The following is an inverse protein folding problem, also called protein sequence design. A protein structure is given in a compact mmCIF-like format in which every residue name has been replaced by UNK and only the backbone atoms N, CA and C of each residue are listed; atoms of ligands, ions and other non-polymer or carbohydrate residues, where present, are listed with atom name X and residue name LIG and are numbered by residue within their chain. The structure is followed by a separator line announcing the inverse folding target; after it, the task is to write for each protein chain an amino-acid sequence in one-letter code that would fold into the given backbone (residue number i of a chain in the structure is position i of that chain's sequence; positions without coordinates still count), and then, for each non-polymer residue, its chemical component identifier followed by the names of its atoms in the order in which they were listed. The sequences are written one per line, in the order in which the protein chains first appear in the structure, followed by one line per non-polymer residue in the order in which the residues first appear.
data_IF_205758238939
#
_entry.id   IF_205758238939
#
_cell.length_a   1.000
_cell.length_b   1.000
_cell.length_c   1.000
_cell.angle_alpha   90.00
_cell.angle_beta   90.00
_cell.angle_gamma   90.00
#
_symmetry.space_group_name_H-M   'P 1'
#
loop_
_entity.id
_entity.type
_entity.pdbx_description
1 polymer ?
#
# COMPACT_ATOMS: atom_id res chain seq x y z
N UNK A 1 -2.83 3.32 13.36
CA UNK A 1 -3.42 4.08 12.71
C UNK A 1 -4.02 3.85 11.37
N UNK A 2 -5.13 4.75 10.83
CA UNK A 2 -5.97 4.18 9.45
C UNK A 2 -6.20 5.13 8.87
N UNK A 3 -5.93 5.25 7.08
CA UNK A 3 -6.15 6.34 6.52
C UNK A 3 -7.21 5.38 5.01
N UNK A 4 -7.52 5.79 4.90
CA UNK A 4 -8.54 5.83 3.54
C UNK A 4 -8.89 6.94 2.32
N UNK A 5 -8.36 6.45 1.18
CA UNK A 5 -8.83 8.00 0.48
C UNK A 5 -9.33 6.96 -1.01
N UNK A 6 -9.85 7.29 -2.21
CA UNK A 6 -9.82 7.08 -3.41
C UNK A 6 -10.23 7.97 -4.25
N UNK A 7 -9.74 7.74 -5.61
CA UNK A 7 -10.09 8.42 -6.96
C UNK A 7 -10.98 7.91 -7.57
N UNK A 8 -11.53 7.88 -8.77
CA UNK A 8 -12.30 7.57 -9.55
C UNK A 8 -12.16 6.10 -10.38
N UNK A 9 -10.67 5.59 -10.18
CA UNK A 9 -10.04 4.26 -10.27
C UNK A 9 -9.53 3.98 -9.53
N UNK A 10 -9.29 3.73 -7.90
CA UNK A 10 -8.54 3.21 -6.92
C UNK A 10 -9.24 3.58 -5.95
N UNK A 11 -9.22 2.31 -4.48
CA UNK A 11 -9.26 2.88 -3.49
C UNK A 11 -8.25 2.42 -2.45
N UNK A 12 -7.68 3.33 -2.15
CA UNK A 12 -6.36 2.98 -1.32
C UNK A 12 -7.12 3.25 0.18
N UNK A 13 -6.51 2.28 1.11
CA UNK A 13 -6.48 1.72 2.63
C UNK A 13 -5.23 1.92 3.58
N UNK A 14 -4.83 2.29 3.82
CA UNK A 14 -3.11 2.91 4.32
C UNK A 14 -3.54 2.44 5.98
N UNK A 15 -2.79 1.61 6.53
CA UNK A 15 -2.87 1.22 8.18
C UNK A 15 -1.16 1.00 8.62
N UNK A 16 -1.06 1.99 10.24
CA UNK A 16 0.45 1.83 9.93
C UNK A 16 0.61 0.89 10.86
N UNK A 17 0.07 -0.30 11.03
CA UNK A 17 -0.03 -1.43 11.75
C UNK A 17 0.39 -2.36 10.48
N UNK A 18 1.41 -3.49 10.84
CA UNK A 18 1.11 -4.40 9.96
C UNK A 18 0.10 -5.41 9.86
N UNK A 19 -0.60 -5.56 9.30
CA UNK A 19 -2.03 -6.23 9.03
C UNK A 19 -1.88 -7.38 8.09
N UNK A 20 -2.27 -8.19 8.80
CA UNK A 20 -2.78 -9.73 7.90
C UNK A 20 -3.67 -9.64 6.99
N UNK A 21 -3.37 -9.55 5.41
CA UNK A 21 -4.42 -9.23 4.69
C UNK A 21 -5.49 -10.32 4.73
N UNK A 22 -7.23 -10.09 4.52
CA UNK A 22 -7.96 -11.31 4.85
C UNK A 22 -7.92 -12.16 4.11
N UNK A 23 -7.22 -12.60 3.04
CA UNK A 23 -6.94 -13.41 2.13
C UNK A 23 -6.53 -14.39 3.03
N UNK A 24 -5.09 -13.62 2.92
CA UNK A 24 -4.66 -14.47 3.79
C UNK A 24 -4.56 -15.35 5.21
N UNK A 25 -5.23 -14.46 6.12
CA UNK A 25 -6.02 -14.58 7.46
C UNK A 25 -7.16 -15.97 7.31
N UNK A 26 -7.69 -15.86 5.86
CA UNK A 26 -8.56 -17.12 5.66
C UNK A 26 -7.95 -18.43 5.76
N UNK A 27 -6.40 -18.62 5.17
CA UNK A 27 -6.05 -19.79 5.12
C UNK A 27 -5.41 -20.22 6.58
N UNK A 28 -4.98 -18.91 7.69
CA UNK A 28 -4.70 -19.39 8.35
C UNK A 28 -5.57 -19.76 9.36
N UNK A 29 -6.79 -19.58 9.65
CA UNK A 29 -7.81 -19.84 10.20
C UNK A 29 -8.57 -20.94 9.65
N UNK A 30 -7.98 -21.66 8.93
CA UNK A 30 -8.33 -23.10 8.28
C UNK A 30 -7.21 -23.99 8.79
N UNK A 31 -7.22 -24.85 9.69
CA UNK A 31 -6.07 -25.39 10.57
C UNK A 31 -5.98 -26.54 9.31
N UNK A 32 -6.66 -27.25 8.71
CA UNK A 32 -6.13 -28.15 7.65
C UNK A 32 -6.10 -28.07 6.82
N UNK A 33 -5.98 -26.63 6.42
CA UNK A 33 -5.34 -26.34 4.83
C UNK A 33 -4.46 -26.41 4.45
N UNK A 34 -3.70 -26.98 3.30
CA UNK A 34 -1.96 -27.40 3.19
C UNK A 34 -1.20 -26.28 2.88
N UNK A 35 -1.55 -24.98 2.53
CA UNK A 35 -0.84 -24.15 2.19
C UNK A 35 -0.59 -23.37 3.73
N UNK A 36 -1.35 -23.31 4.53
CA UNK A 36 -1.14 -22.92 6.28
C UNK A 36 -0.11 -22.61 6.47
N UNK A 37 0.89 -23.74 6.75
CA UNK A 37 2.42 -23.47 7.42
C UNK A 37 3.14 -22.45 6.43
N UNK A 38 3.27 -22.71 5.12
CA UNK A 38 4.03 -21.51 4.35
C UNK A 38 3.40 -20.44 4.68
N UNK A 39 1.88 -20.05 4.06
CA UNK A 39 1.63 -18.58 4.86
C UNK A 39 1.96 -17.70 6.37
N UNK A 40 1.70 -18.70 6.95
CA UNK A 40 2.27 -18.91 8.74
C UNK A 40 3.68 -18.22 8.59
N UNK A 41 4.40 -19.12 8.32
CA UNK A 41 5.63 -18.81 8.11
C UNK A 41 6.18 -17.88 7.07
N UNK A 42 5.59 -17.44 6.24
CA UNK A 42 5.48 -15.95 5.41
C UNK A 42 5.49 -14.69 5.89
N UNK A 43 4.38 -14.57 7.40
CA UNK A 43 3.73 -13.89 7.85
C UNK A 43 4.89 -13.63 8.67
N UNK A 44 5.12 -14.74 9.80
CA UNK A 44 5.92 -14.63 10.52
C UNK A 44 7.96 -13.67 10.66
N UNK A 45 8.40 -14.23 9.27
CA UNK A 45 9.43 -13.67 9.03
C UNK A 45 9.50 -13.14 7.74
N UNK A 46 8.40 -12.24 7.56
CA UNK A 46 8.50 -11.16 7.21
C UNK A 46 9.15 -9.41 7.29
N UNK A 47 9.79 -8.99 6.63
CA UNK A 47 10.19 -7.71 7.78
C UNK A 47 9.67 -6.88 8.06
N UNK A 48 9.33 -5.73 9.38
CA UNK A 48 8.37 -5.61 9.72
C UNK A 48 8.96 -3.97 9.60
N UNK A 49 10.30 -3.76 8.93
CA UNK A 49 10.68 -1.96 8.46
C UNK A 49 10.54 -1.91 6.67
N UNK A 50 9.31 -2.79 6.56
CA UNK A 50 8.70 -2.49 5.26
C UNK A 50 7.29 -2.34 5.38
N UNK A 51 6.66 -1.47 3.71
CA UNK A 51 5.73 -1.32 3.81
C UNK A 51 4.77 -2.80 3.27
N UNK A 52 3.94 -3.54 3.80
CA UNK A 52 3.28 -4.81 3.66
C UNK A 52 2.03 -4.43 2.66
N UNK A 53 2.15 -3.72 1.11
CA UNK A 53 1.36 -3.49 0.28
C UNK A 53 1.10 -4.64 -0.72
N UNK A 54 -0.11 -4.49 -0.89
CA UNK A 54 -1.06 -5.38 -1.99
C UNK A 54 -2.00 -4.45 -3.17
N UNK A 55 -2.26 -5.02 -4.26
CA UNK A 55 -3.37 -4.83 -5.30
C UNK A 55 -4.25 -5.45 -5.22
N UNK A 56 -5.34 -5.27 -4.90
CA UNK A 56 -6.72 -6.05 -4.77
C UNK A 56 -7.60 -5.85 -6.21
N UNK A 57 -8.26 -6.71 -6.63
CA UNK A 57 -9.18 -6.96 -7.92
C UNK A 57 -9.94 -7.37 -7.62
N UNK A 58 -10.51 -7.30 -6.64
CA UNK A 58 -12.08 -7.98 -5.73
C UNK A 58 -13.15 -7.45 -6.47
N UNK A 59 -12.88 -6.23 -6.74
CA UNK A 59 -14.19 -5.50 -7.77
C UNK A 59 -14.52 -5.57 -8.88
N UNK A 60 -13.27 -6.34 -9.67
CA UNK A 60 -13.13 -6.88 -10.92
C UNK A 60 -13.49 -7.94 -11.50
N UNK A 61 -14.20 -8.31 -10.51
CA UNK A 61 -14.64 -10.55 -10.10
C UNK A 61 -15.34 -10.71 -11.84
N UNK A 62 -16.26 -9.64 -11.84
CA UNK A 62 -17.18 -9.85 -13.09
C UNK A 62 -16.35 -10.38 -14.28
N UNK A 63 -14.88 -9.55 -14.28
CA UNK A 63 -14.21 -10.09 -15.83
C UNK A 63 -13.18 -10.74 -16.11
N UNK A 64 -12.62 -10.91 -16.93
CA UNK A 64 -12.10 -12.44 -17.67
C UNK A 64 -10.71 -11.77 -16.36
N UNK A 65 -10.25 -13.31 -16.26
CA UNK A 65 -8.58 -13.59 -15.45
C UNK A 65 -7.22 -12.51 -16.13
N UNK A 66 -7.70 -12.57 -17.46
CA UNK A 66 -6.55 -11.67 -18.05
C UNK A 66 -6.39 -10.12 -18.39
N UNK A 67 -8.24 -9.65 -18.42
CA UNK A 67 -8.11 -8.14 -17.65
C UNK A 67 -7.94 -8.13 -16.58
N UNK A 68 -8.51 -8.95 -15.15
CA UNK A 68 -7.69 -8.57 -13.94
C UNK A 68 -6.50 -8.61 -13.47
N UNK A 69 -5.98 -9.49 -14.89
CA UNK A 69 -4.42 -9.70 -14.38
C UNK A 69 -3.61 -8.11 -14.91
N UNK A 70 -3.93 -7.73 -15.76
CA UNK A 70 -3.81 -6.41 -17.00
C UNK A 70 -3.71 -5.31 -15.66
N UNK A 71 -4.82 -5.01 -15.67
CA UNK A 71 -5.29 -3.96 -14.69
C UNK A 71 -4.49 -4.14 -13.04
N UNK A 72 -3.97 -5.04 -12.32
CA UNK A 72 -3.44 -5.26 -11.49
C UNK A 72 -1.72 -5.05 -11.55
N UNK A 73 -1.35 -5.32 -13.05
CA UNK A 73 0.21 -5.16 -13.31
C UNK A 73 0.14 -3.99 -13.16
N UNK A 74 -0.90 -3.43 -14.25
CA UNK A 74 -0.81 -1.27 -14.48
C UNK A 74 -0.81 -1.09 -13.06
N UNK A 75 -1.28 -0.75 -12.26
CA UNK A 75 -1.71 -0.45 -10.80
C UNK A 75 -0.08 -0.77 -9.91
N UNK A 76 0.23 -1.76 -10.02
CA UNK A 76 1.75 -2.04 -9.51
C UNK A 76 2.39 -1.44 -9.81
N UNK A 77 2.65 -1.21 -11.37
CA UNK A 77 3.72 -0.42 -12.18
C UNK A 77 3.21 1.28 -11.80
N UNK A 78 2.26 1.65 -11.86
CA UNK A 78 2.00 2.98 -11.54
C UNK A 78 2.29 3.32 -10.11
N UNK A 79 1.93 2.59 -9.58
CA UNK A 79 2.32 2.84 -8.12
C UNK A 79 3.75 2.54 -7.22
N UNK A 80 4.38 1.56 -7.81
CA UNK A 80 5.70 1.56 -8.14
C UNK A 80 6.41 2.60 -8.31
N UNK A 81 6.00 3.40 -9.69
CA UNK A 81 6.74 4.90 -9.94
C UNK A 81 6.63 5.78 -9.43
N UNK A 82 5.50 5.69 -8.64
CA UNK A 82 4.70 7.01 -7.38
C UNK A 82 5.47 6.98 -6.34
N UNK A 83 5.75 5.60 -5.61
CA UNK A 83 6.60 5.67 -4.54
C UNK A 83 7.82 6.42 -4.74
N UNK A 84 8.72 5.90 -6.08
CA UNK A 84 10.17 6.30 -6.75
C UNK A 84 10.37 7.93 -6.92
N UNK A 85 9.24 8.36 -7.46
CA UNK A 85 9.36 10.09 -7.64
C UNK A 85 9.19 10.31 -5.94
N UNK A 86 8.29 10.00 -5.17
CA UNK A 86 8.21 9.72 -3.66
C UNK A 86 9.60 10.23 -2.83
N UNK A 87 10.82 9.57 -3.49
CA UNK A 87 11.96 8.86 -2.59
C UNK A 87 11.76 7.99 -2.11
N UNK A 88 10.72 6.64 -2.02
CA UNK A 88 10.81 5.29 -1.53
C UNK A 88 11.35 4.31 -2.44
N UNK A 89 11.82 3.43 -2.25
CA UNK A 89 11.64 2.04 -2.74
C UNK A 89 10.61 1.42 -2.94
N UNK A 90 10.20 0.10 -4.00
CA UNK A 90 9.26 -0.77 -3.76
C UNK A 90 8.82 -0.85 -2.92
N UNK A 91 9.52 -1.47 -1.74
CA UNK A 91 8.93 -1.51 -0.50
C UNK A 91 9.03 -0.86 0.79
N UNK A 92 8.71 0.78 0.33
CA UNK A 92 8.77 1.70 1.48
C UNK A 92 9.74 2.25 2.13
N UNK A 93 10.90 1.61 1.81
CA UNK A 93 11.93 2.44 2.33
C UNK A 93 12.56 3.52 1.64
N UNK A 94 13.09 4.62 2.42
CA UNK A 94 13.56 5.34 2.22
C UNK A 94 14.74 5.74 0.69
N UNK A 95 14.62 6.53 0.14
CA UNK A 95 15.97 6.21 -1.19
C UNK A 95 17.02 7.65 -1.09
N UNK A 96 16.67 7.83 0.28
CA UNK A 96 17.74 9.26 0.58
C UNK A 96 19.06 9.00 0.48
N UNK A 97 19.68 9.18 -0.35
CA UNK A 97 21.34 9.06 -0.25
C UNK A 97 21.55 10.64 0.20
N UNK A 98 22.35 10.80 1.40
CA UNK A 98 22.70 11.77 2.11
C UNK A 98 22.43 12.65 3.03
N UNK A 99 22.63 13.06 4.11
CA UNK A 99 22.16 12.97 6.04
C UNK A 99 21.31 14.20 5.95
N UNK A 100 21.09 14.66 5.28
CA UNK A 100 19.98 15.76 5.06
C UNK A 100 18.64 16.27 5.09
N UNK A 101 18.13 15.06 4.26
CA UNK A 101 16.66 14.98 4.15
C UNK A 101 15.86 13.68 4.42
N UNK A 102 16.50 12.39 5.53
CA UNK A 102 15.78 11.26 5.20
C UNK A 102 14.39 11.42 5.65
N UNK A 103 13.26 10.65 4.81
CA UNK A 103 12.33 11.15 5.10
C UNK A 103 12.05 9.94 5.78
N UNK A 104 10.99 9.65 6.83
CA UNK A 104 10.86 8.14 7.79
C UNK A 104 10.40 6.98 6.84
N UNK A 105 10.98 6.26 6.76
CA UNK A 105 9.77 4.90 5.95
C UNK A 105 8.83 4.95 6.12
N UNK A 106 8.32 4.38 5.12
CA UNK A 106 6.65 4.03 4.74
C UNK A 106 6.47 2.65 5.35
N UNK A 107 5.92 2.64 6.57
CA UNK A 107 5.72 1.56 7.03
C UNK A 107 4.33 0.89 7.27
N UNK A 108 3.71 -0.49 7.82
CA UNK A 108 2.59 -0.71 7.71
C UNK A 108 1.70 -1.02 6.95
N UNK A 109 0.50 -1.64 6.80
CA UNK A 109 -0.01 -2.36 5.42
C UNK A 109 -0.64 -1.46 4.48
N UNK A 110 -0.84 -1.59 3.61
CA UNK A 110 -1.56 -0.99 2.20
C UNK A 110 -2.32 -1.38 1.36
N UNK A 111 -3.60 -1.30 1.17
CA UNK A 111 -4.52 -2.31 0.48
C UNK A 111 -4.72 -1.22 -0.95
N UNK A 112 -4.91 -1.65 -1.88
CA UNK A 112 -5.10 -0.81 -3.44
C UNK A 112 -6.03 -1.55 -3.99
N UNK A 113 -7.38 -1.41 -3.80
CA UNK A 113 -8.26 -1.84 -4.76
C UNK A 113 -8.64 -1.31 -6.05
N UNK A 114 -8.78 -1.95 -7.68
CA UNK A 114 -9.11 -1.51 -8.42
C UNK A 114 -10.71 -1.50 -8.43
N UNK A 115 -10.98 -0.45 -9.22
CA UNK A 115 -12.35 -0.24 -9.38
C UNK A 115 -12.47 0.00 -10.89
N UNK A 116 -13.47 -1.25 -11.71
CA UNK A 116 -14.20 -1.22 -12.86
C UNK A 116 -13.64 -0.06 -13.99
N UNK A 117 -13.79 1.21 -13.42
CA UNK A 117 -13.17 2.42 -13.98
C UNK A 117 -11.90 2.29 -14.53
N UNK A 118 -11.38 1.83 -13.82
CA UNK A 118 -9.70 1.94 -14.28
C UNK A 118 -9.14 1.12 -15.43
N UNK A 119 -10.41 -0.08 -16.25
CA UNK A 119 -9.85 -0.22 -17.50
C UNK A 119 -10.20 0.58 -18.64
N UNK A 120 -10.89 1.37 -18.60
CA UNK A 120 -11.01 2.67 -19.59
C UNK A 120 -9.75 4.05 -19.56
N UNK A 121 -9.37 3.70 -18.28
CA UNK A 121 -8.27 4.81 -18.16
C UNK A 121 -6.49 4.38 -18.66
N UNK A 122 -6.35 5.74 -19.12
CA UNK A 122 -4.95 6.04 -19.22
C UNK A 122 -3.61 5.46 -18.50
N UNK A 123 -2.54 5.07 -18.60
CA UNK A 123 -1.46 4.98 -17.89
C UNK A 123 -1.30 5.92 -17.18
N UNK A 124 -1.11 7.20 -17.67
CA UNK A 124 -0.71 8.60 -16.75
C UNK A 124 -1.51 9.12 -16.19
N UNK A 125 -3.05 8.37 -16.54
CA UNK A 125 -4.12 9.01 -15.03
C UNK A 125 -4.13 8.10 -14.15
N UNK A 126 -3.58 6.27 -14.29
CA UNK A 126 -3.76 5.78 -12.98
C UNK A 126 -2.51 6.05 -12.32
N UNK A 127 -1.39 6.57 -13.20
CA UNK A 127 -0.27 7.09 -12.21
C UNK A 127 -0.38 8.40 -11.39
N UNK A 128 -1.35 9.18 -11.88
CA UNK A 128 -1.64 10.64 -11.19
C UNK A 128 -2.56 10.37 -9.77
N UNK A 129 -3.36 9.53 -9.92
CA UNK A 129 -4.37 9.45 -9.15
C UNK A 129 -3.31 8.16 -7.88
N UNK A 130 -2.55 7.15 -8.29
CA UNK A 130 -1.82 6.74 -7.41
C UNK A 130 -1.07 8.03 -7.08
N UNK A 131 -0.29 8.58 -7.19
CA UNK A 131 0.37 9.80 -7.01
C UNK A 131 -0.24 11.02 -6.28
N UNK A 132 -1.52 11.31 -6.29
CA UNK A 132 -2.53 11.74 -5.72
C UNK A 132 -2.95 11.16 -4.27
N UNK A 133 -3.09 9.55 -4.64
CA UNK A 133 -3.12 9.39 -3.19
C UNK A 133 -2.24 9.27 -2.11
N UNK A 134 -1.15 8.42 -2.52
CA UNK A 134 0.40 8.31 -1.89
C UNK A 134 0.78 9.92 -1.36
N UNK A 135 0.54 11.10 -2.08
CA UNK A 135 0.68 12.61 -1.32
C UNK A 135 0.04 12.31 -0.28
N UNK A 136 -1.49 11.88 -0.61
CA UNK A 136 -2.71 11.95 0.81
C UNK A 136 -2.23 11.17 1.94
N UNK A 137 -1.37 10.35 1.68
CA UNK A 137 -1.30 9.07 2.96
C UNK A 137 0.11 10.35 3.90
N UNK A 138 1.51 10.89 2.90
CA UNK A 138 2.30 10.97 3.43
C UNK A 138 1.92 12.41 4.18
N UNK A 139 0.81 13.60 3.57
CA UNK A 139 0.74 14.51 4.07
C UNK A 139 0.04 14.22 5.83
N UNK A 140 -1.18 12.83 5.59
CA UNK A 140 -1.93 13.15 6.59
C UNK A 140 -0.39 12.17 7.68
N UNK A 141 0.44 11.35 7.25
CA UNK A 141 1.26 11.10 8.80
C UNK A 141 1.83 12.84 8.98
N UNK A 142 2.43 14.01 8.36
CA UNK A 142 3.48 14.81 8.51
C UNK A 142 2.64 15.46 9.71
N UNK A 143 1.00 15.96 9.36
CA UNK A 143 0.16 16.70 10.47
C UNK A 143 -0.36 15.45 11.40
N UNK A 144 0.59 14.21 11.84
CA UNK A 144 0.41 13.87 12.60
C UNK A 144 1.80 13.58 13.60
N UNK A 145 2.90 13.46 12.85
CA UNK A 145 4.20 13.66 13.67
C UNK A 145 4.75 15.25 14.18
N UNK A 146 3.88 15.90 13.40
CA UNK A 146 3.70 17.44 14.26
C UNK A 146 2.94 17.73 15.22
N UNK A 147 2.20 16.75 15.41
CA UNK A 147 1.08 16.72 16.71
C UNK A 147 2.07 16.33 18.02
N UNK A 148 2.18 15.01 17.75
CA UNK A 148 3.54 14.29 18.46
C UNK A 148 4.22 14.78 18.96
N UNK A 149 5.11 15.59 18.29
CA UNK A 149 6.01 16.78 18.71
C UNK A 149 5.72 18.03 19.69
N UNK A 150 4.62 18.29 19.51
CA UNK A 150 3.64 20.01 20.24
C UNK A 150 3.77 18.72 21.70
N UNK A 151 3.75 17.94 21.45
CA UNK A 151 2.87 17.04 23.37
C UNK A 151 4.00 16.92 24.01
N UNK A 152 5.29 17.09 23.40
CA UNK A 152 6.86 16.44 24.00
C UNK A 152 7.48 17.81 24.79
N UNK A 153 7.05 19.05 24.89
CA UNK A 153 8.26 20.03 25.33
C UNK A 153 7.25 20.41 26.29
N UNK A 154 7.35 19.59 27.78
CA UNK A 154 6.69 19.96 29.16
C UNK A 154 7.75 18.75 30.01
N UNK A 155 8.94 19.17 30.17
CA UNK A 155 10.00 19.21 30.93
C UNK A 155 11.15 19.99 31.60
#
# INVERSE_FOLDING_TARGET
MKFSSSSSTLLLRYTSEHVIPPIAQRYLGSPVHPIRPKIAYMYANRDPKTLWWRVSVSHLNQFKRTVRSWCARRARMAFQESLKRQGFDNVGRSLSIGAWNEKPPLLGSLEITLRPTCLRQSFEDLQKDTDYLLKGILKHRERRGDRNKSDGKCS
#
